data_IF_276101367450
#
_entry.id   IF_276101367450
#
_cell.length_a   1.000
_cell.length_b   1.000
_cell.length_c   1.000
_cell.angle_alpha   90.00
_cell.angle_beta   90.00
_cell.angle_gamma   90.00
#
_symmetry.space_group_name_H-M   'P 1'
#
loop_
_entity.id
_entity.type
_entity.pdbx_description
1 polymer ?
#
# COMPACT_ATOMS: atom_id res chain seq x y z
N UNK A 1 16.66 -1.89 -3.66
CA UNK A 1 16.36 -1.64 -5.14
C UNK A 1 14.84 -1.56 -5.41
N UNK A 2 13.44 -0.60 -5.26
CA UNK A 2 12.49 -0.93 -5.16
C UNK A 2 12.22 -1.53 -6.63
N UNK A 3 10.96 -2.22 -6.27
CA UNK A 3 9.86 -2.93 -7.68
C UNK A 3 9.49 -2.06 -8.35
N UNK A 4 9.29 -0.47 -7.31
CA UNK A 4 8.44 0.19 -7.82
C UNK A 4 9.25 1.49 -9.02
N UNK A 5 10.86 0.74 -8.55
CA UNK A 5 11.57 1.62 -9.84
C UNK A 5 11.56 1.37 -11.31
N UNK A 6 11.05 -0.13 -11.28
CA UNK A 6 10.69 -0.63 -12.40
C UNK A 6 9.96 -0.38 -13.98
N UNK A 7 8.66 -0.20 -12.71
CA UNK A 7 7.45 0.37 -13.35
C UNK A 7 7.87 1.89 -14.07
N UNK A 8 8.10 3.04 -13.56
CA UNK A 8 8.54 4.42 -13.93
C UNK A 8 8.66 3.77 -15.69
N UNK A 9 9.79 2.86 -16.14
CA UNK A 9 9.80 2.70 -17.41
C UNK A 9 9.34 2.38 -18.33
N UNK A 10 8.14 2.15 -18.25
CA UNK A 10 7.11 1.40 -19.00
C UNK A 10 6.03 2.35 -19.82
N UNK A 11 6.05 3.82 -19.05
CA UNK A 11 5.16 4.65 -20.31
C UNK A 11 5.89 6.03 -19.94
N UNK A 12 6.76 5.87 -21.55
CA UNK A 12 6.15 7.38 -21.93
C UNK A 12 6.95 8.50 -21.30
N UNK A 13 8.26 9.22 -22.03
CA UNK A 13 9.07 9.86 -21.86
C UNK A 13 8.50 11.27 -22.30
N UNK A 14 8.70 12.17 -21.90
CA UNK A 14 8.26 14.01 -21.70
C UNK A 14 8.95 14.76 -20.90
N UNK A 15 10.09 15.21 -22.04
CA UNK A 15 10.85 16.43 -20.83
C UNK A 15 9.92 17.78 -20.69
N UNK A 16 9.93 18.05 -19.10
CA UNK A 16 9.45 19.49 -18.75
C UNK A 16 10.00 19.75 -17.46
N UNK A 17 11.08 20.63 -17.60
CA UNK A 17 11.57 21.47 -16.54
C UNK A 17 10.80 22.38 -15.80
N UNK A 18 10.98 22.38 -14.94
CA UNK A 18 10.70 23.77 -13.71
C UNK A 18 9.62 23.75 -12.84
N UNK A 19 9.72 23.91 -11.67
CA UNK A 19 8.29 24.04 -10.68
C UNK A 19 8.32 24.03 -9.48
N UNK A 20 9.28 24.89 -8.96
CA UNK A 20 9.84 24.73 -7.17
C UNK A 20 8.43 25.69 -6.92
N UNK A 21 7.42 25.02 -5.86
CA UNK A 21 6.59 25.93 -5.06
C UNK A 21 6.06 25.23 -4.09
N UNK A 22 5.97 25.61 -2.29
CA UNK A 22 5.08 25.61 -1.78
C UNK A 22 4.84 24.02 -1.10
N UNK A 23 5.94 24.11 0.16
CA UNK A 23 4.97 23.51 1.25
C UNK A 23 3.93 24.14 1.76
N UNK A 24 2.90 22.94 0.96
CA UNK A 24 1.58 23.03 1.52
C UNK A 24 1.42 22.86 2.98
N UNK A 25 0.91 23.83 4.05
CA UNK A 25 1.24 23.24 5.35
C UNK A 25 -0.40 23.10 5.68
N UNK A 26 -0.65 22.35 5.46
CA UNK A 26 -2.03 21.19 5.88
C UNK A 26 -2.68 21.25 6.99
N UNK A 27 -2.15 21.99 7.95
CA UNK A 27 -2.77 22.46 9.47
C UNK A 27 -4.11 21.76 9.14
N UNK A 28 -4.30 20.58 9.96
CA UNK A 28 -5.37 20.20 9.93
C UNK A 28 -5.44 18.88 11.55
N UNK A 29 -5.51 20.24 12.59
CA UNK A 29 -6.37 20.01 14.04
C UNK A 29 -7.39 19.79 14.22
N UNK A 30 -7.60 18.44 14.57
CA UNK A 30 -8.42 17.79 14.73
C UNK A 30 -8.76 16.77 15.07
N UNK A 31 -8.51 16.70 16.67
CA UNK A 31 -8.73 15.65 18.00
C UNK A 31 -8.27 14.79 17.83
N UNK A 32 -6.98 14.80 19.35
CA UNK A 32 -6.33 14.22 19.54
C UNK A 32 -6.78 12.63 20.31
N UNK A 33 -5.92 11.81 20.14
CA UNK A 33 -6.61 10.47 20.29
C UNK A 33 -6.61 9.47 19.03
N UNK A 34 -6.91 10.41 17.56
CA UNK A 34 -6.55 9.90 16.63
C UNK A 34 -5.54 10.13 15.62
N UNK A 35 -4.87 9.36 14.66
CA UNK A 35 -3.34 9.40 14.14
C UNK A 35 -4.06 10.50 12.78
N UNK A 36 -2.14 11.18 12.71
CA UNK A 36 -2.28 12.42 12.12
C UNK A 36 -2.67 12.13 10.30
N UNK A 37 -3.55 13.30 9.34
CA UNK A 37 -3.69 12.76 8.03
C UNK A 37 -1.92 12.42 7.55
N UNK A 38 -1.49 12.99 7.58
CA UNK A 38 -0.14 12.70 7.26
C UNK A 38 0.28 11.31 8.01
N UNK A 39 0.00 10.83 8.68
CA UNK A 39 0.30 9.03 9.33
C UNK A 39 -0.59 9.00 8.80
N UNK A 40 -1.77 8.39 8.26
CA UNK A 40 -2.69 7.71 7.73
C UNK A 40 -2.84 7.53 6.75
N UNK A 41 -1.93 8.78 5.80
CA UNK A 41 -1.73 8.56 4.28
C UNK A 41 -0.20 8.10 4.25
N UNK A 42 0.51 8.24 5.09
CA UNK A 42 1.95 7.75 5.47
C UNK A 42 1.79 6.21 5.17
N UNK A 43 0.90 5.82 6.38
CA UNK A 43 0.73 4.16 6.67
C UNK A 43 -0.64 3.72 6.09
N UNK A 44 -1.07 4.28 4.62
CA UNK A 44 -1.51 3.49 3.72
C UNK A 44 -1.61 2.05 3.34
N UNK A 45 -0.37 2.11 2.37
CA UNK A 45 -0.21 0.71 2.33
C UNK A 45 0.06 -0.65 3.21
N UNK A 46 0.52 -0.06 4.00
CA UNK A 46 1.07 -1.20 5.06
C UNK A 46 -0.59 -1.27 5.97
N UNK A 47 -1.48 -0.72 5.91
CA UNK A 47 -2.70 -0.52 6.17
C UNK A 47 -3.55 -1.99 5.10
N UNK A 48 -3.12 -1.53 4.17
CA UNK A 48 -4.26 -2.27 2.98
C UNK A 48 -3.67 -3.50 2.65
N UNK A 49 -1.98 -3.90 3.01
CA UNK A 49 -1.60 -4.87 3.13
C UNK A 49 -1.70 -5.86 4.56
N UNK A 50 -1.95 -5.11 5.50
CA UNK A 50 -2.37 -6.19 6.95
C UNK A 50 -1.55 -6.12 7.82
N UNK A 51 -0.08 -5.02 7.62
CA UNK A 51 1.21 -5.16 8.05
C UNK A 51 1.70 -3.38 8.59
N UNK A 52 0.64 -3.57 9.53
CA UNK A 52 1.22 -1.97 10.18
C UNK A 52 1.91 -2.86 11.77
N UNK A 53 3.01 -1.76 11.45
CA UNK A 53 3.79 -2.35 12.66
C UNK A 53 3.75 -0.48 13.96
N UNK A 54 3.82 -1.22 14.95
CA UNK A 54 3.89 0.24 15.86
C UNK A 54 2.78 0.98 16.08
N UNK A 55 1.23 0.54 15.01
CA UNK A 55 0.33 1.41 15.17
C UNK A 55 -0.76 0.54 15.25
N UNK A 56 -1.95 0.67 16.01
CA UNK A 56 -3.28 0.26 16.03
C UNK A 56 -4.01 0.25 14.48
N UNK A 57 -4.42 -1.40 13.96
CA UNK A 57 -5.01 -0.83 12.76
C UNK A 57 -6.45 -0.29 13.29
N UNK A 58 -6.86 -0.45 14.45
CA UNK A 58 -8.36 -0.15 14.64
C UNK A 58 -8.11 1.77 14.04
N UNK A 59 -6.96 2.42 15.41
CA UNK A 59 -6.97 3.32 15.42
C UNK A 59 -7.00 4.13 13.67
N UNK A 60 -5.66 3.52 12.42
CA UNK A 60 -5.60 3.75 11.25
C UNK A 60 -7.16 3.83 10.66
N UNK A 61 -7.78 2.74 10.83
CA UNK A 61 -8.81 2.34 10.10
C UNK A 61 -10.31 3.44 10.61
N UNK A 62 -10.03 3.53 11.53
CA UNK A 62 -11.06 4.79 12.51
C UNK A 62 -10.64 6.07 11.31
N UNK A 63 -9.84 6.40 11.43
CA UNK A 63 -9.08 7.44 10.74
C UNK A 63 -9.67 7.27 9.10
N UNK A 64 -9.46 6.40 8.47
CA UNK A 64 -10.36 6.59 7.61
C UNK A 64 -11.69 6.01 6.97
N UNK A 65 -12.69 6.05 8.41
CA UNK A 65 -13.96 6.04 8.23
C UNK A 65 -14.82 7.19 8.08
N UNK A 66 -13.86 8.47 9.18
CA UNK A 66 -13.99 9.49 9.57
C UNK A 66 -13.82 10.87 8.88
N UNK A 67 -12.10 10.63 8.19
CA UNK A 67 -11.79 11.84 7.24
C UNK A 67 -12.38 11.38 5.83
N UNK A 68 -12.80 12.50 5.60
CA UNK A 68 -13.60 12.89 3.88
C UNK A 68 -11.87 13.32 3.11
N UNK A 69 -10.74 13.65 3.73
CA UNK A 69 -9.89 14.04 3.24
C UNK A 69 -8.85 12.66 2.67
N UNK A 70 -8.87 11.55 3.61
CA UNK A 70 -7.62 11.00 3.55
C UNK A 70 -8.81 9.54 2.78
N UNK A 71 -9.98 9.56 2.98
CA UNK A 71 -10.49 8.21 1.78
C UNK A 71 -10.71 8.59 0.64
N UNK A 72 -10.49 9.50 0.11
CA UNK A 72 -10.43 9.14 -1.44
C UNK A 72 -9.13 8.30 -2.29
N UNK A 73 -8.03 8.88 -1.07
CA UNK A 73 -7.07 8.31 -1.21
C UNK A 73 -7.04 6.67 -0.85
N UNK A 74 -7.18 6.55 0.06
CA UNK A 74 -7.24 4.67 0.19
C UNK A 74 -8.03 3.96 -0.85
N UNK A 75 -9.22 4.84 -1.25
CA UNK A 75 -10.12 4.23 -2.51
C UNK A 75 -9.11 3.92 -3.42
N UNK A 76 -9.00 4.82 -3.89
CA UNK A 76 -7.52 4.95 -5.08
C UNK A 76 -6.48 3.39 -5.17
N UNK A 77 -5.96 3.30 -4.41
CA UNK A 77 -5.17 2.53 -3.69
C UNK A 77 -5.20 1.36 -3.75
N UNK A 78 -6.75 0.92 -2.97
CA UNK A 78 -7.59 -0.48 -2.90
C UNK A 78 -7.91 -1.07 -4.66
N UNK A 79 -8.48 0.09 -5.16
CA UNK A 79 -9.16 0.19 -6.36
C UNK A 79 -7.93 -0.07 -7.58
N UNK A 80 -6.84 1.13 -7.02
CA UNK A 80 -5.45 -0.06 -7.92
C UNK A 80 -4.55 -1.05 -7.56
N UNK A 81 -4.63 -1.56 -6.50
CA UNK A 81 -4.41 -3.24 -5.81
C UNK A 81 -5.53 -4.23 -6.86
N UNK A 82 -6.46 -3.79 -6.62
CA UNK A 82 -7.02 -4.79 -7.36
C UNK A 82 -7.46 -5.08 -9.03
N UNK A 83 -7.30 -4.15 -9.38
CA UNK A 83 -6.94 -3.70 -11.10
C UNK A 83 -5.07 -4.45 -10.87
N UNK A 84 -4.12 -4.11 -10.73
CA UNK A 84 -2.59 -5.61 -10.51
C UNK A 84 -3.25 -6.13 -10.46
N UNK A 85 -4.21 -7.24 -9.50
CA UNK A 85 -4.22 -8.22 -9.35
C UNK A 85 -5.22 -9.12 -10.27
N UNK A 86 -5.74 -8.10 -11.12
CA UNK A 86 -6.84 -8.77 -11.74
C UNK A 86 -5.75 -8.80 -13.43
N UNK A 87 -4.75 -7.93 -13.63
CA UNK A 87 -3.96 -7.89 -14.30
C UNK A 87 -2.93 -9.18 -14.37
N UNK A 88 -2.76 -9.44 -13.05
CA UNK A 88 -2.01 -10.68 -12.62
C UNK A 88 -2.63 -12.04 -12.85
N UNK A 89 -4.08 -11.96 -13.07
CA UNK A 89 -4.89 -12.95 -12.53
C UNK A 89 -4.48 -14.27 -13.99
N UNK A 90 -3.84 -14.25 -14.72
CA UNK A 90 -3.27 -15.31 -15.93
C UNK A 90 -2.62 -15.45 -15.61
N UNK A 91 -1.23 -15.48 -14.43
CA UNK A 91 0.16 -15.69 -14.13
C UNK A 91 -0.05 -16.79 -13.32
N UNK A 92 0.08 -17.79 -13.46
CA UNK A 92 0.38 -18.76 -12.65
C UNK A 92 1.74 -19.19 -12.33
N UNK A 93 2.02 -18.72 -10.78
CA UNK A 93 3.26 -19.24 -10.30
C UNK A 93 3.23 -20.89 -11.24
N UNK A 94 4.87 -21.44 -11.58
CA UNK A 94 5.28 -22.46 -12.36
C UNK A 94 5.25 -23.95 -11.06
N UNK A 95 4.73 -24.75 -11.78
CA UNK A 95 4.55 -26.12 -10.88
C UNK A 95 5.45 -26.26 -10.18
N UNK A 96 6.28 -26.52 -10.15
CA UNK A 96 7.88 -26.93 -9.72
C UNK A 96 7.80 -26.11 -8.92
N UNK A 97 7.64 -24.71 -8.03
CA UNK A 97 7.82 -23.96 -7.27
C UNK A 97 6.93 -24.25 -6.34
N UNK A 98 5.86 -24.67 -7.12
CA UNK A 98 4.65 -24.48 -6.40
C UNK A 98 4.85 -25.83 -4.86
N UNK A 99 5.09 -26.73 -5.89
CA UNK A 99 5.11 -28.24 -5.30
C UNK A 99 6.48 -27.89 -3.80
N UNK A 100 7.42 -27.21 -4.34
CA UNK A 100 8.01 -26.90 -3.59
C UNK A 100 8.11 -26.21 -2.52
N UNK A 101 7.09 -24.96 -2.73
CA UNK A 101 6.68 -24.60 -1.62
C UNK A 101 5.45 -24.85 -0.64
N UNK A 102 4.58 -25.65 -1.07
CA UNK A 102 4.13 -26.60 -0.86
C UNK A 102 4.46 -27.42 0.53
N UNK A 103 5.65 -27.93 -0.21
CA UNK A 103 6.42 -29.33 1.18
C UNK A 103 7.01 -28.50 1.89
N UNK A 104 8.03 -27.46 1.53
CA UNK A 104 8.44 -26.65 2.71
C UNK A 104 7.79 -26.39 3.54
N UNK A 105 6.37 -25.73 3.25
CA UNK A 105 5.33 -25.44 4.54
C UNK A 105 4.63 -26.44 5.25
N UNK A 106 4.59 -27.61 4.36
CA UNK A 106 4.41 -28.85 5.43
C UNK A 106 4.92 -29.56 6.31
N UNK A 107 6.77 -29.65 6.17
CA UNK A 107 7.60 -29.20 7.18
C UNK A 107 7.43 -28.02 7.84
N UNK A 108 7.21 -26.84 7.63
CA UNK A 108 6.82 -25.92 8.83
C UNK A 108 6.48 -26.26 9.90
N UNK A 109 5.34 -26.73 9.44
CA UNK A 109 3.94 -27.11 10.03
C UNK A 109 4.28 -28.29 11.29
N UNK A 110 5.08 -29.23 10.64
CA UNK A 110 5.42 -30.84 11.32
C UNK A 110 6.70 -30.23 12.57
N UNK A 111 7.20 -29.22 12.96
CA UNK A 111 8.21 -29.30 13.42
C UNK A 111 7.51 -27.89 14.56
N UNK A 112 6.69 -27.37 14.68
CA UNK A 112 5.93 -26.77 15.61
C UNK A 112 5.42 -27.66 16.18
#
# INVERSE_FOLDING_TARGET
MSIVDRLKRFFGGGSGTGGTAANGAASGDGGGDMISCEDALRLVHEFIDGELEGVSEAQVRAHFEVCKRCYPHLRLETAFREAVRRAAAGEAAPTDLRSKVTTLLAEADAEG
#
